data_IF_031319162179
#
_entry.id   IF_031319162179
#
_cell.length_a   1.000
_cell.length_b   1.000
_cell.length_c   1.000
_cell.angle_alpha   90.00
_cell.angle_beta   90.00
_cell.angle_gamma   90.00
#
_symmetry.space_group_name_H-M   'P 1'
#
loop_
_entity.id
_entity.type
_entity.pdbx_description
1 polymer ?
#
# COMPACT_ATOMS: atom_id res chain seq x y z
N UNK A 1 -6.65 13.13 17.75
CA UNK A 1 -5.14 13.25 18.49
C UNK A 1 -3.69 11.77 17.31
N UNK A 2 -2.92 12.23 16.98
CA UNK A 2 -2.26 11.04 16.41
C UNK A 2 -1.20 10.79 17.79
N UNK A 3 -0.97 9.26 17.92
CA UNK A 3 -0.51 9.26 19.42
C UNK A 3 1.28 8.85 18.72
N UNK A 4 1.49 8.43 17.60
CA UNK A 4 2.80 8.35 16.88
C UNK A 4 2.70 8.44 15.43
N UNK A 5 3.88 9.05 14.55
CA UNK A 5 3.98 8.36 13.36
C UNK A 5 4.82 7.42 13.06
N UNK A 6 5.24 6.30 12.87
CA UNK A 6 6.16 5.38 12.58
C UNK A 6 6.61 5.61 11.27
N UNK A 7 7.93 5.67 10.90
CA UNK A 7 8.32 5.62 9.78
C UNK A 7 8.73 4.58 9.05
N UNK A 8 8.67 3.23 9.60
CA UNK A 8 9.29 2.09 9.00
C UNK A 8 8.52 0.90 9.48
N UNK A 9 8.79 -0.30 9.05
CA UNK A 9 7.73 -1.45 8.75
C UNK A 9 8.39 -2.15 9.81
N UNK A 10 9.21 -2.58 10.79
CA UNK A 10 9.76 -3.30 11.60
C UNK A 10 9.56 -3.05 12.94
N UNK A 11 9.63 -1.44 13.12
CA UNK A 11 9.64 -0.48 14.42
C UNK A 11 7.99 -0.45 14.50
N UNK A 12 7.16 -0.51 13.31
CA UNK A 12 5.39 -0.49 13.26
C UNK A 12 4.71 -1.85 14.13
N UNK A 13 5.53 -2.73 13.31
CA UNK A 13 5.08 -3.98 13.95
C UNK A 13 5.44 -3.96 15.42
N UNK A 14 6.66 -4.09 15.67
CA UNK A 14 6.50 -4.34 17.59
C UNK A 14 5.55 -3.24 18.53
N UNK A 15 5.73 -2.46 17.77
CA UNK A 15 4.47 -1.44 18.83
C UNK A 15 3.33 -2.07 18.43
N UNK A 16 2.81 -2.62 17.62
CA UNK A 16 1.43 -3.18 16.89
C UNK A 16 1.09 -4.05 18.23
N UNK A 17 2.53 -5.43 18.25
CA UNK A 17 1.98 -6.31 19.47
C UNK A 17 2.61 -6.08 20.65
N UNK A 18 2.92 -4.83 21.00
CA UNK A 18 2.97 -4.29 21.91
C UNK A 18 1.54 -3.38 22.48
N UNK A 19 0.11 -3.45 21.91
CA UNK A 19 -0.43 -3.00 22.21
C UNK A 19 -0.72 -1.35 22.49
N UNK A 20 0.40 -0.37 21.69
CA UNK A 20 0.72 0.93 21.66
C UNK A 20 -0.39 1.66 21.05
N UNK A 21 -0.91 1.43 20.09
CA UNK A 21 -1.57 1.90 18.72
C UNK A 21 -2.19 0.97 17.69
N UNK A 22 -2.50 1.78 16.80
CA UNK A 22 -3.21 1.47 15.87
C UNK A 22 -2.47 1.80 14.58
N UNK A 23 -2.59 0.89 13.55
CA UNK A 23 -1.73 1.53 12.56
C UNK A 23 -2.97 1.45 10.76
N UNK A 24 -2.52 2.50 10.70
CA UNK A 24 -3.42 2.72 9.60
C UNK A 24 -2.73 1.74 7.73
N UNK A 25 -3.25 1.45 7.47
CA UNK A 25 -2.36 0.30 6.42
C UNK A 25 -3.81 0.59 5.12
N UNK A 26 -3.03 0.22 3.78
CA UNK A 26 -3.44 0.45 2.64
C UNK A 26 -3.93 -1.28 2.35
N UNK A 27 -5.24 -1.56 2.04
CA UNK A 27 -5.69 -3.46 1.97
C UNK A 27 -4.87 -4.13 1.32
N UNK A 28 -4.01 -3.75 0.43
CA UNK A 28 -3.06 -4.75 -0.63
C UNK A 28 -2.01 -4.86 0.31
N UNK A 29 -1.48 -4.11 1.13
CA UNK A 29 -0.35 -4.47 1.99
C UNK A 29 -0.72 -5.22 3.35
N UNK A 30 -1.98 -5.63 3.51
CA UNK A 30 -2.90 -6.30 4.56
C UNK A 30 -2.11 -7.58 4.24
N UNK A 31 -2.29 -8.61 3.77
CA UNK A 31 -1.58 -9.88 3.92
C UNK A 31 -0.28 -10.01 3.91
N UNK A 32 0.17 -9.02 3.71
CA UNK A 32 1.86 -8.33 3.96
C UNK A 32 2.44 -8.36 5.73
N UNK A 33 1.51 -8.14 6.27
CA UNK A 33 1.73 -7.48 7.69
C UNK A 33 1.00 -8.55 9.02
N UNK A 34 -0.08 -9.66 8.38
CA UNK A 34 -0.18 -10.80 8.92
C UNK A 34 1.43 -11.41 9.36
N UNK A 35 2.00 -11.71 10.14
CA UNK A 35 3.06 -12.30 10.60
C UNK A 35 2.52 -12.85 12.08
N UNK A 36 1.36 -12.40 12.73
CA UNK A 36 1.06 -13.40 13.78
C UNK A 36 0.80 -11.80 14.73
N UNK A 37 -0.16 -12.35 15.66
CA UNK A 37 -0.37 -11.27 16.98
C UNK A 37 -1.18 -9.93 16.65
N UNK A 38 -1.10 -9.53 15.59
CA UNK A 38 -2.25 -8.17 14.81
C UNK A 38 -3.51 -8.82 14.27
N UNK A 39 -4.63 -8.52 14.32
CA UNK A 39 -5.82 -8.19 13.72
C UNK A 39 -5.98 -6.93 12.75
N UNK A 40 -6.76 -7.02 11.47
CA UNK A 40 -6.84 -6.29 10.68
C UNK A 40 -8.35 -6.00 10.36
N UNK A 41 -8.89 -4.78 10.81
CA UNK A 41 -10.18 -4.25 10.50
C UNK A 41 -10.22 -3.44 9.42
N UNK A 42 -11.30 -3.33 8.70
CA UNK A 42 -11.53 -2.73 7.62
C UNK A 42 -11.94 -1.07 8.47
N UNK A 43 -11.52 -0.17 7.75
CA UNK A 43 -11.51 1.33 8.24
C UNK A 43 -12.63 1.65 7.50
N UNK A 44 -14.04 2.67 7.43
CA UNK A 44 -15.41 2.75 6.92
C UNK A 44 -14.98 4.08 6.72
N UNK A 45 -15.28 5.04 6.00
CA UNK A 45 -15.24 6.82 5.70
C UNK A 45 -14.55 7.81 5.25
N UNK A 46 -13.47 6.82 5.16
CA UNK A 46 -12.22 7.18 4.86
C UNK A 46 -12.34 6.98 2.76
N UNK A 47 -12.02 7.96 2.22
CA UNK A 47 -11.57 8.27 0.87
C UNK A 47 -10.52 7.29 0.47
N UNK A 48 -10.84 6.46 -0.40
CA UNK A 48 -9.72 4.94 -1.11
C UNK A 48 -8.69 5.49 -1.85
N UNK A 49 -7.48 5.34 -1.07
CA UNK A 49 -6.22 5.74 -1.42
C UNK A 49 -5.88 4.91 -2.84
N UNK A 50 -5.24 6.01 -3.80
CA UNK A 50 -4.66 5.72 -5.16
C UNK A 50 -3.00 5.33 -5.35
N UNK A 51 -2.81 4.52 -5.71
CA UNK A 51 -1.73 4.14 -6.20
C UNK A 51 -1.38 4.37 -7.17
N UNK A 52 -0.10 5.28 -7.62
CA UNK A 52 0.06 5.90 -8.96
C UNK A 52 1.65 5.53 -9.49
N UNK A 53 1.92 5.69 -10.86
CA UNK A 53 2.59 5.66 -11.56
C UNK A 53 2.84 6.64 -12.03
N UNK A 54 3.76 7.12 -11.61
CA UNK A 54 4.14 8.66 -11.77
C UNK A 54 5.62 9.17 -12.53
N UNK A 55 5.67 9.87 -13.66
CA UNK A 55 7.37 9.92 -13.97
C UNK A 55 7.19 11.40 -14.50
N UNK A 56 8.12 11.94 -14.60
CA UNK A 56 8.79 14.11 -15.67
C UNK A 56 7.89 13.59 -16.80
N UNK A 57 7.99 14.69 -17.05
CA UNK A 57 6.79 14.92 -18.02
C UNK A 57 7.70 14.64 -19.38
N UNK A 58 9.03 14.88 -19.31
CA UNK A 58 9.93 15.07 -20.33
C UNK A 58 10.48 13.56 -20.90
N UNK A 59 10.20 12.66 -19.43
CA UNK A 59 10.56 11.23 -19.74
C UNK A 59 9.55 10.75 -20.57
N UNK A 60 8.52 10.74 -20.28
CA UNK A 60 7.09 10.20 -20.70
C UNK A 60 7.15 9.31 -22.31
N UNK A 61 8.03 10.15 -23.19
CA UNK A 61 8.20 9.36 -24.42
C UNK A 61 9.23 8.59 -24.61
N UNK A 62 10.22 8.32 -23.24
CA UNK A 62 11.32 6.90 -23.20
C UNK A 62 10.42 5.85 -23.51
N UNK A 63 11.04 5.13 -24.16
CA UNK A 63 10.54 3.63 -24.58
C UNK A 63 10.39 2.56 -23.41
N UNK A 64 11.44 2.70 -22.37
CA UNK A 64 11.45 2.00 -21.52
C UNK A 64 10.24 2.70 -20.34
N UNK A 65 9.85 3.99 -19.91
CA UNK A 65 8.38 4.44 -19.43
C UNK A 65 7.35 4.12 -19.89
N UNK A 66 7.20 4.06 -21.10
CA UNK A 66 6.22 3.45 -21.87
C UNK A 66 5.38 2.00 -21.94
N UNK A 67 6.83 0.87 -22.08
CA UNK A 67 6.84 -0.35 -22.12
C UNK A 67 6.52 -0.99 -20.80
N UNK A 68 6.87 0.03 -19.51
CA UNK A 68 6.52 -0.20 -18.09
C UNK A 68 5.34 0.17 -17.62
N UNK A 69 4.62 1.33 -18.36
CA UNK A 69 3.28 1.94 -17.57
C UNK A 69 2.82 0.72 -18.75
N UNK A 70 2.83 0.06 -19.72
CA UNK A 70 2.01 -0.86 -20.44
C UNK A 70 1.76 -2.16 -19.54
N UNK A 71 2.92 -2.61 -19.07
CA UNK A 71 3.01 -3.60 -18.17
C UNK A 71 2.39 -3.79 -16.86
N UNK A 72 2.39 -2.45 -16.65
CA UNK A 72 1.50 -1.96 -15.47
C UNK A 72 0.52 -2.11 -15.42
N UNK A 73 -0.42 -1.91 -16.91
CA UNK A 73 -1.71 -1.74 -16.99
C UNK A 73 -1.76 -3.02 -17.20
N UNK A 74 -1.31 -4.19 -18.18
CA UNK A 74 -1.78 -5.55 -18.31
C UNK A 74 -1.63 -6.66 -16.82
N UNK A 75 -0.98 -5.88 -15.84
CA UNK A 75 -0.87 -6.75 -14.25
C UNK A 75 -2.13 -6.74 -14.16
N UNK A 76 -2.22 -5.39 -14.07
CA UNK A 76 -3.67 -4.84 -13.25
C UNK A 76 -5.08 -5.68 -13.86
N UNK A 77 -4.88 -5.48 -15.42
CA UNK A 77 -6.11 -6.34 -16.01
C UNK A 77 -6.29 -7.61 -15.96
N UNK A 78 -4.97 -8.20 -15.84
CA UNK A 78 -4.58 -9.40 -15.43
C UNK A 78 -4.86 -10.08 -14.32
N UNK A 79 -4.88 -9.04 -12.99
CA UNK A 79 -5.28 -9.58 -11.58
C UNK A 79 -6.97 -9.12 -11.29
N UNK A 80 -7.93 -9.41 -11.78
CA UNK A 80 -9.33 -8.94 -11.61
C UNK A 80 -8.95 -9.46 -9.92
N UNK A 81 -9.82 -8.48 -9.42
CA UNK A 81 -9.85 -8.84 -8.01
C UNK A 81 -10.22 -9.87 -7.09
N UNK A 82 -9.96 -10.69 -6.36
CA UNK A 82 -10.15 -12.02 -5.41
C UNK A 82 -11.37 -11.26 -4.71
N UNK A 83 -12.82 -11.84 -5.12
CA UNK A 83 -13.97 -11.39 -4.03
C UNK A 83 -13.77 -11.08 -2.76
#
# INVERSE_FOLDING_TARGET
MIGAEIAGTEETYEALVAGLGICLVAAGNVPLLTLGGVLTRPVHGVTPSRYVLAWRREDGQRPLVRAYAEACRLAVAGGAPHP
#
